data_IF_678551847424
#
_entry.id   IF_678551847424
#
_cell.length_a   1.000
_cell.length_b   1.000
_cell.length_c   1.000
_cell.angle_alpha   90.00
_cell.angle_beta   90.00
_cell.angle_gamma   90.00
#
_symmetry.space_group_name_H-M   'P 1'
#
loop_
_entity.id
_entity.type
_entity.pdbx_description
1 polymer ?
#
# COMPACT_ATOMS: atom_id res chain seq x y z
N UNK A 1 -18.87 1.63 19.57
CA UNK A 1 -20.18 1.04 19.67
C UNK A 1 -20.28 -0.33 20.06
N UNK A 2 -21.24 -1.00 21.15
CA UNK A 2 -21.63 -2.04 21.51
C UNK A 2 -22.25 -2.65 20.22
N UNK A 3 -22.01 -4.13 19.40
CA UNK A 3 -22.53 -4.77 18.68
C UNK A 3 -24.18 -5.10 18.71
N UNK A 4 -24.11 -5.30 19.89
CA UNK A 4 -25.57 -5.53 20.40
C UNK A 4 -25.98 -4.68 20.46
N UNK A 5 -26.30 -3.58 20.39
CA UNK A 5 -27.12 -1.81 20.25
C UNK A 5 -27.14 -1.69 19.23
N UNK A 6 -26.21 -1.84 17.91
CA UNK A 6 -26.17 -1.55 16.40
C UNK A 6 -27.38 -2.42 16.02
N UNK A 7 -27.23 -4.13 16.22
CA UNK A 7 -28.36 -4.86 15.89
C UNK A 7 -29.69 -4.44 16.43
N UNK A 8 -29.50 -3.75 17.76
CA UNK A 8 -31.38 -3.90 18.58
C UNK A 8 -31.83 -2.18 17.47
N UNK A 9 -30.63 -1.19 17.16
CA UNK A 9 -31.10 -0.14 16.80
C UNK A 9 -31.38 -0.62 15.01
N UNK A 10 -31.30 -1.53 14.40
CA UNK A 10 -31.64 -1.74 13.02
C UNK A 10 -32.93 -2.75 13.06
N UNK A 11 -33.24 -3.41 14.01
CA UNK A 11 -34.16 -3.79 13.92
C UNK A 11 -35.22 -2.84 14.08
N UNK A 12 -35.43 -1.24 14.87
CA UNK A 12 -36.17 -0.38 14.84
C UNK A 12 -36.38 0.12 13.57
N UNK A 13 -35.87 -0.13 12.77
CA UNK A 13 -36.01 0.71 11.33
C UNK A 13 -37.16 0.02 10.71
N UNK A 14 -38.09 0.78 10.40
CA UNK A 14 -38.94 0.88 8.91
C UNK A 14 -38.62 0.12 7.56
N UNK A 15 -39.54 -0.56 7.46
CA UNK A 15 -38.86 -1.69 5.90
C UNK A 15 -38.67 -0.82 4.85
N UNK A 16 -39.17 0.75 4.49
CA UNK A 16 -38.57 1.56 3.40
C UNK A 16 -37.47 2.06 3.69
N UNK A 17 -36.53 1.47 5.02
CA UNK A 17 -35.23 2.04 5.17
C UNK A 17 -34.15 0.90 4.20
N UNK A 18 -34.97 0.08 4.43
CA UNK A 18 -33.85 -0.76 2.86
C UNK A 18 -33.94 -1.28 1.45
N UNK A 19 -34.38 0.15 1.27
CA UNK A 19 -34.87 0.56 -0.33
C UNK A 19 -34.27 2.00 -1.02
N UNK A 20 -33.95 1.92 -1.87
CA UNK A 20 -32.74 3.15 -2.41
C UNK A 20 -33.75 4.31 -1.94
N UNK A 21 -32.94 5.20 -1.38
CA UNK A 21 -33.98 6.20 -0.72
C UNK A 21 -33.72 8.16 -1.74
N UNK A 22 -32.30 7.48 -2.43
CA UNK A 22 -32.26 8.95 -3.28
C UNK A 22 -31.59 8.57 -4.79
N UNK A 23 -32.25 7.06 -4.83
CA UNK A 23 -32.66 7.29 -6.76
C UNK A 23 -34.13 7.15 -6.94
N UNK A 24 -34.41 7.87 -8.37
CA UNK A 24 -35.38 8.51 -8.85
C UNK A 24 -35.71 6.79 -9.85
N UNK A 25 -37.49 7.13 -9.98
CA UNK A 25 -37.77 5.64 -10.31
C UNK A 25 -36.44 5.09 -11.76
N UNK A 26 -36.78 6.15 -12.59
CA UNK A 26 -35.97 6.28 -13.51
C UNK A 26 -34.55 5.64 -13.58
N UNK A 27 -33.83 5.85 -12.54
CA UNK A 27 -32.43 5.80 -12.22
C UNK A 27 -32.27 4.25 -11.14
N UNK A 28 -33.76 3.76 -10.67
CA UNK A 28 -33.45 2.33 -10.36
C UNK A 28 -33.98 1.55 -11.34
N UNK A 29 -34.24 2.01 -12.55
CA UNK A 29 -34.58 1.48 -13.47
C UNK A 29 -33.58 1.13 -14.38
N UNK A 30 -32.44 2.28 -14.69
CA UNK A 30 -31.33 2.46 -15.19
C UNK A 30 -30.31 2.18 -14.29
N UNK A 31 -29.76 1.79 -13.70
CA UNK A 31 -28.44 2.42 -12.38
C UNK A 31 -27.09 2.16 -13.06
N UNK A 32 -27.27 2.13 -13.88
CA UNK A 32 -25.74 2.64 -15.19
C UNK A 32 -25.89 4.11 -15.25
N UNK A 33 -26.56 4.60 -15.77
CA UNK A 33 -26.83 5.73 -15.64
C UNK A 33 -26.23 6.59 -14.45
N UNK A 34 -26.48 6.97 -13.51
CA UNK A 34 -26.15 6.76 -12.21
C UNK A 34 -24.82 6.83 -12.23
N UNK A 35 -24.25 5.71 -12.26
CA UNK A 35 -22.75 4.98 -12.53
C UNK A 35 -22.16 5.90 -13.64
N UNK A 36 -22.23 6.01 -14.59
CA UNK A 36 -22.32 6.76 -15.61
C UNK A 36 -21.78 8.52 -15.59
N UNK A 37 -23.04 8.85 -15.02
CA UNK A 37 -22.57 10.13 -14.51
C UNK A 37 -21.84 10.66 -13.49
N UNK A 38 -21.51 9.61 -12.71
CA UNK A 38 -20.88 9.98 -11.25
C UNK A 38 -19.64 9.89 -11.57
N UNK A 39 -19.00 9.28 -13.38
CA UNK A 39 -17.98 9.02 -13.30
C UNK A 39 -17.45 10.26 -14.66
N UNK A 40 -18.40 10.67 -14.82
CA UNK A 40 -18.12 11.99 -15.89
C UNK A 40 -17.95 13.41 -14.82
N UNK A 41 -18.51 13.11 -13.54
CA UNK A 41 -18.30 14.19 -13.16
C UNK A 41 -16.77 13.69 -12.12
N UNK A 42 -16.33 12.60 -11.96
CA UNK A 42 -15.05 12.75 -10.66
C UNK A 42 -14.57 11.21 -11.28
N UNK A 43 -13.12 11.88 -11.62
CA UNK A 43 -11.85 10.74 -11.58
C UNK A 43 -11.70 9.88 -10.93
N UNK A 44 -11.38 8.57 -11.17
CA UNK A 44 -11.28 7.63 -9.96
C UNK A 44 -10.00 8.00 -8.84
N UNK A 45 -8.80 9.15 -9.24
CA UNK A 45 -8.15 9.76 -8.44
C UNK A 45 -8.54 10.69 -7.33
N UNK A 46 -9.67 11.44 -8.09
CA UNK A 46 -10.34 12.69 -7.51
C UNK A 46 -10.81 12.22 -6.37
N UNK A 47 -11.96 11.10 -6.53
CA UNK A 47 -13.04 10.69 -5.76
C UNK A 47 -12.03 9.99 -4.09
N UNK A 48 -11.20 9.12 -4.52
CA UNK A 48 -10.38 8.52 -3.71
C UNK A 48 -9.63 9.96 -2.74
N UNK A 49 -8.78 11.05 -3.37
CA UNK A 49 -8.59 11.34 -2.52
C UNK A 49 -9.88 12.42 -1.81
N UNK A 50 -10.96 12.46 -2.01
CA UNK A 50 -12.41 13.06 -1.35
C UNK A 50 -12.25 12.51 -0.35
N UNK A 51 -12.82 11.18 -0.60
CA UNK A 51 -12.71 9.85 1.27
C UNK A 51 -11.87 10.19 1.84
N UNK A 52 -10.56 10.10 1.66
CA UNK A 52 -9.35 10.49 2.39
C UNK A 52 -9.42 11.59 2.99
N UNK A 53 -9.95 12.54 2.35
CA UNK A 53 -10.19 13.92 3.02
C UNK A 53 -11.27 13.60 4.60
N UNK A 54 -12.48 12.94 3.79
CA UNK A 54 -13.61 12.92 4.87
C UNK A 54 -13.18 11.83 5.69
N UNK A 55 -12.06 10.69 5.36
CA UNK A 55 -11.89 10.37 6.87
C UNK A 55 -10.89 11.01 7.74
N UNK A 56 -10.03 11.92 7.11
CA UNK A 56 -9.23 12.19 7.86
C UNK A 56 -9.78 13.46 8.48
N UNK A 57 -10.76 14.21 8.01
CA UNK A 57 -12.01 15.13 8.68
C UNK A 57 -12.26 14.16 10.25
N UNK A 58 -13.19 13.12 9.74
CA UNK A 58 -14.18 12.33 10.61
C UNK A 58 -12.58 11.76 11.87
N UNK A 59 -11.41 11.46 11.04
CA UNK A 59 -10.40 11.01 12.65
C UNK A 59 -10.30 12.23 13.28
N UNK A 60 -9.58 13.49 12.58
CA UNK A 60 -9.58 14.45 13.88
C UNK A 60 -9.98 15.20 14.36
N UNK A 61 -11.72 14.74 14.54
CA UNK A 61 -13.01 14.97 15.59
C UNK A 61 -13.17 14.34 16.80
N UNK A 62 -11.98 13.84 17.23
CA UNK A 62 -11.62 12.73 18.27
C UNK A 62 -13.06 12.52 18.40
N UNK A 63 -13.06 11.12 17.51
CA UNK A 63 -14.18 10.55 17.55
C UNK A 63 -13.51 8.70 17.47
N UNK A 64 -14.21 8.27 18.99
CA UNK A 64 -13.50 6.76 19.55
C UNK A 64 -14.13 5.42 18.49
N UNK A 65 -15.10 6.18 17.26
CA UNK A 65 -15.26 5.13 15.97
C UNK A 65 -14.35 4.95 15.01
N UNK A 66 -13.20 6.03 15.60
CA UNK A 66 -12.03 5.83 14.37
C UNK A 66 -11.97 4.60 13.41
N UNK A 67 -11.63 3.43 13.99
CA UNK A 67 -11.39 1.91 13.11
C UNK A 67 -12.71 2.21 12.04
N UNK A 68 -13.68 2.48 12.77
CA UNK A 68 -15.18 1.96 11.67
C UNK A 68 -15.37 2.91 10.77
N UNK A 69 -14.65 4.18 10.69
CA UNK A 69 -14.61 5.17 9.70
C UNK A 69 -13.83 4.60 8.66
N UNK A 70 -12.57 4.55 8.87
CA UNK A 70 -11.25 3.81 7.89
C UNK A 70 -11.77 2.45 7.52
N UNK A 71 -12.85 1.44 7.84
CA UNK A 71 -13.06 0.00 7.26
C UNK A 71 -14.55 0.22 6.46
N UNK A 72 -14.85 1.63 6.90
CA UNK A 72 -16.44 1.85 5.75
C UNK A 72 -15.71 2.44 4.54
N UNK A 73 -14.63 3.56 4.63
CA UNK A 73 -13.68 4.18 3.87
C UNK A 73 -13.57 2.90 2.64
N UNK A 74 -12.28 2.28 3.45
CA UNK A 74 -11.77 1.10 2.03
C UNK A 74 -13.05 0.18 1.59
N UNK A 75 -13.62 -0.25 2.22
CA UNK A 75 -15.94 -0.54 1.60
C UNK A 75 -16.01 0.00 0.44
N UNK A 76 -16.15 1.76 0.71
CA UNK A 76 -16.55 2.42 -0.46
C UNK A 76 -15.87 2.87 -1.29
N UNK A 77 -14.52 2.52 -0.94
CA UNK A 77 -13.41 2.70 -2.30
C UNK A 77 -13.62 1.76 -3.26
N UNK A 78 -13.62 0.07 -2.81
CA UNK A 78 -14.15 -0.73 -3.14
C UNK A 78 -15.14 -0.93 -4.56
N UNK A 79 -16.38 -0.37 -3.48
CA UNK A 79 -17.62 -0.49 -4.39
C UNK A 79 -17.67 0.48 -5.00
N UNK A 80 -17.08 1.99 -5.41
CA UNK A 80 -16.60 2.76 -6.33
C UNK A 80 -15.89 2.17 -7.40
N UNK A 81 -14.84 1.37 -7.23
CA UNK A 81 -13.86 0.84 -8.13
C UNK A 81 -14.54 -0.29 -8.89
N UNK A 82 -15.26 -1.38 -8.20
CA UNK A 82 -15.82 -1.83 -8.64
C UNK A 82 -17.00 -1.40 -9.71
N UNK A 83 -17.76 -0.44 -9.54
CA UNK A 83 -18.43 0.06 -10.34
C UNK A 83 -17.85 1.07 -11.42
N UNK A 84 -16.59 1.62 -11.81
CA UNK A 84 -15.75 1.91 -12.55
C UNK A 84 -15.39 0.75 -13.28
N UNK A 85 -15.43 -0.43 -13.07
CA UNK A 85 -15.31 -1.41 -13.76
C UNK A 85 -16.44 -1.91 -14.64
N UNK A 86 -17.71 -2.06 -13.91
CA UNK A 86 -19.02 -1.74 -14.58
C UNK A 86 -19.28 -0.96 -15.42
N UNK A 87 -18.88 0.02 -15.26
CA UNK A 87 -18.85 1.27 -16.28
C UNK A 87 -18.11 1.02 -17.60
N UNK A 88 -16.85 0.58 -17.31
CA UNK A 88 -15.77 0.84 -18.77
C UNK A 88 -16.46 -0.71 -19.51
N UNK A 89 -16.94 -2.07 -18.72
CA UNK A 89 -17.91 -3.12 -19.53
C UNK A 89 -18.84 -2.57 -20.19
N UNK A 90 -19.86 -1.62 -19.51
CA UNK A 90 -21.08 -1.06 -20.24
C UNK A 90 -20.52 -0.15 -21.71
N UNK A 91 -18.94 0.37 -21.50
CA UNK A 91 -18.36 1.57 -22.89
C UNK A 91 -17.88 0.48 -23.09
N UNK A 92 -17.57 -0.54 -23.37
CA UNK A 92 -17.13 -1.56 -24.11
C UNK A 92 -17.82 -2.23 -24.66
N UNK A 93 -19.38 -2.63 -24.26
CA UNK A 93 -20.29 -3.48 -24.87
C UNK A 93 -21.11 -2.40 -25.95
N UNK A 94 -20.84 -1.56 -25.90
CA UNK A 94 -21.34 0.05 -27.28
C UNK A 94 -20.76 -0.22 -28.39
N UNK A 95 -19.12 -0.17 -28.26
CA UNK A 95 -18.31 -0.08 -29.08
C UNK A 95 -17.84 -1.63 -29.66
N UNK A 96 -17.96 -2.65 -29.59
CA UNK A 96 -17.81 -3.93 -30.24
C UNK A 96 -18.80 -4.55 -31.00
N UNK A 97 -18.85 -3.90 -32.69
CA UNK A 97 -18.95 -4.12 -33.56
C UNK A 97 -17.45 -3.60 -34.31
N UNK A 98 -16.63 -4.77 -34.71
CA UNK A 98 -15.30 -4.21 -35.63
C UNK A 98 -14.36 -5.10 -34.82
N UNK A 99 -13.82 -5.72 -35.37
CA UNK A 99 -12.62 -6.80 -35.42
C UNK A 99 -11.93 -7.37 -34.16
N UNK A 100 -11.60 -8.52 -34.48
CA UNK A 100 -10.79 -9.90 -34.08
C UNK A 100 -9.06 -9.28 -34.85
N UNK A 101 -8.14 -10.19 -33.64
CA UNK A 101 -7.07 -10.74 -33.73
C UNK A 101 -6.04 -10.22 -33.37
N UNK A 102 -5.27 -10.50 -32.39
CA UNK A 102 -4.30 -11.92 -32.41
C UNK A 102 -2.81 -11.20 -32.69
N UNK A 103 -1.78 -10.99 -31.88
CA UNK A 103 -0.36 -11.77 -32.03
C UNK A 103 0.22 -11.64 -30.39
N UNK A 104 1.68 -12.79 -30.72
CA UNK A 104 2.33 -12.53 -29.47
C UNK A 104 3.74 -11.69 -29.32
N UNK A 105 4.25 -12.44 -28.21
CA UNK A 105 5.80 -12.33 -28.74
C UNK A 105 6.70 -12.58 -27.07
N UNK A 106 7.04 -13.91 -26.66
CA UNK A 106 8.37 -14.04 -26.75
C UNK A 106 9.31 -14.32 -25.43
N UNK A 107 9.74 -14.79 -24.64
CA UNK A 107 10.56 -15.03 -23.66
C UNK A 107 12.14 -14.54 -24.14
N UNK A 108 12.66 -14.47 -22.69
CA UNK A 108 14.04 -14.27 -22.49
C UNK A 108 13.90 -15.23 -21.10
N UNK A 109 14.76 -16.40 -20.59
CA UNK A 109 15.37 -16.76 -19.33
C UNK A 109 16.77 -16.65 -19.04
N UNK A 110 16.74 -16.22 -18.01
CA UNK A 110 18.56 -16.10 -17.89
C UNK A 110 18.59 -15.79 -16.28
N UNK A 111 18.28 -17.46 -15.61
CA UNK A 111 18.81 -17.44 -14.35
C UNK A 111 20.22 -17.09 -14.18
N UNK A 112 20.49 -15.16 -13.34
CA UNK A 112 21.60 -14.88 -13.36
C UNK A 112 22.13 -15.30 -11.52
N UNK A 113 23.00 -15.91 -10.81
CA UNK A 113 22.68 -15.59 -9.50
C UNK A 113 23.04 -14.56 -8.85
N UNK A 114 22.09 -14.20 -8.19
CA UNK A 114 22.07 -12.93 -7.74
C UNK A 114 22.99 -13.34 -6.88
N UNK A 115 24.12 -12.91 -6.29
CA UNK A 115 25.12 -13.42 -5.77
C UNK A 115 25.63 -12.67 -4.73
N UNK A 116 24.99 -10.93 -4.99
CA UNK A 116 24.90 -9.45 -4.16
C UNK A 116 24.33 -10.06 -2.84
N UNK A 117 25.28 -9.66 -1.49
CA UNK A 117 24.71 -9.83 -0.27
C UNK A 117 23.75 -9.14 -0.02
N UNK A 118 23.56 -7.72 -0.67
CA UNK A 118 22.65 -6.92 -0.35
C UNK A 118 21.26 -7.47 -0.53
N UNK A 119 21.38 -7.27 -1.92
CA UNK A 119 19.96 -8.01 -2.46
C UNK A 119 19.42 -9.67 -1.99
N UNK A 120 20.45 -10.31 -1.07
CA UNK A 120 20.09 -11.42 -0.21
C UNK A 120 19.37 -10.70 0.95
N UNK A 121 19.77 -9.91 1.83
CA UNK A 121 19.58 -8.93 2.46
C UNK A 121 17.84 -8.97 2.61
N UNK A 122 17.60 -8.28 0.88
CA UNK A 122 16.39 -7.46 1.05
C UNK A 122 15.31 -8.92 0.75
N UNK A 123 15.84 -9.86 -0.31
CA UNK A 123 15.19 -11.06 0.20
C UNK A 123 14.53 -11.72 1.40
N UNK A 124 15.80 -11.90 2.13
CA UNK A 124 15.52 -12.64 3.11
C UNK A 124 14.43 -11.89 4.10
N UNK A 125 14.30 -10.60 4.21
CA UNK A 125 13.48 -9.51 4.48
C UNK A 125 12.00 -9.94 4.61
N UNK A 126 11.89 -9.82 2.82
CA UNK A 126 10.29 -10.39 2.19
C UNK A 126 9.81 -11.19 2.49
N UNK A 127 10.71 -12.80 2.81
CA UNK A 127 10.72 -14.41 2.69
C UNK A 127 9.68 -13.98 4.51
N UNK A 128 10.36 -12.89 5.32
CA UNK A 128 10.10 -13.29 6.63
C UNK A 128 8.90 -12.04 6.91
N UNK A 129 7.87 -11.30 6.37
CA UNK A 129 7.31 -10.29 6.36
C UNK A 129 6.94 -10.06 4.92
N UNK A 130 5.85 -10.00 4.83
CA UNK A 130 4.97 -9.73 3.64
C UNK A 130 4.61 -8.23 3.48
N UNK A 131 4.81 -7.47 2.43
CA UNK A 131 4.63 -5.81 2.62
C UNK A 131 3.64 -5.61 3.28
N UNK A 132 2.36 -5.62 3.49
CA UNK A 132 1.46 -5.33 4.17
C UNK A 132 1.88 -5.69 5.62
N UNK A 133 2.13 -6.48 5.92
CA UNK A 133 2.81 -6.89 7.37
C UNK A 133 3.51 -5.82 7.68
N UNK A 134 4.92 -5.64 7.02
CA UNK A 134 5.86 -4.52 7.09
C UNK A 134 5.12 -3.22 7.45
N UNK A 135 5.02 -2.98 6.39
CA UNK A 135 3.77 -1.23 6.88
C UNK A 135 2.91 -0.94 7.67
N UNK A 136 2.12 -2.03 8.20
CA UNK A 136 1.36 -2.16 9.12
C UNK A 136 2.39 -2.50 10.70
N UNK A 137 3.62 -2.89 10.85
CA UNK A 137 4.36 -3.21 12.06
C UNK A 137 4.71 -1.37 11.80
N UNK A 138 5.50 -0.61 11.20
CA UNK A 138 6.25 0.61 10.87
C UNK A 138 5.31 1.45 11.28
N UNK A 139 3.79 1.58 10.72
CA UNK A 139 2.06 2.50 11.18
C UNK A 139 1.97 2.30 12.55
N UNK A 140 1.84 1.33 13.01
CA UNK A 140 1.38 0.63 14.27
C UNK A 140 2.27 1.01 15.41
N UNK A 141 3.74 1.09 15.15
CA UNK A 141 4.97 1.61 16.25
C UNK A 141 4.77 3.12 15.67
N UNK A 142 4.66 3.74 14.86
CA UNK A 142 4.83 5.43 14.80
C UNK A 142 3.94 6.02 15.53
N UNK A 143 2.55 5.16 15.75
CA UNK A 143 1.55 5.71 16.45
C UNK A 143 1.84 5.59 17.85
N UNK A 144 1.86 3.98 18.42
CA UNK A 144 2.38 3.73 19.78
C UNK A 144 3.80 5.04 20.06
N UNK A 145 4.40 4.95 19.57
CA UNK A 145 5.81 5.89 19.64
C UNK A 145 4.96 7.45 20.13
N UNK A 146 3.92 8.10 19.33
CA UNK A 146 3.70 9.35 19.69
C UNK A 146 2.57 9.10 20.45
N UNK A 147 1.56 8.52 21.03
CA UNK A 147 0.84 8.36 22.12
C UNK A 147 1.39 7.73 23.22
N UNK A 148 0.87 7.81 24.94
CA UNK A 148 1.17 7.05 25.78
C UNK A 148 0.94 5.81 26.12
N UNK A 149 0.54 4.80 24.90
CA UNK A 149 -0.17 3.77 24.56
C UNK A 149 1.11 2.89 23.96
N UNK A 150 1.50 1.84 25.52
CA UNK A 150 2.12 0.63 24.71
C UNK A 150 2.01 -0.12 23.45
N UNK A 151 2.49 -0.38 22.47
CA UNK A 151 2.13 -1.74 21.25
C UNK A 151 1.68 -2.71 21.92
N UNK A 152 0.88 -2.97 20.76
CA UNK A 152 -0.51 -3.75 21.19
C UNK A 152 -0.46 -4.71 19.86
N UNK A 153 -0.24 -4.24 18.74
CA UNK A 153 -0.57 -4.91 17.81
C UNK A 153 -0.31 -6.42 17.71
N UNK A 154 0.85 -6.84 18.27
CA UNK A 154 1.19 -8.40 18.36
C UNK A 154 1.89 -8.60 19.60
N UNK A 155 2.63 -9.75 19.50
CA UNK A 155 3.70 -9.40 20.55
C UNK A 155 5.15 -9.08 20.63
N UNK A 156 5.57 -7.82 21.59
CA UNK A 156 6.39 -7.32 21.78
C UNK A 156 7.94 -7.71 21.29
N UNK A 157 8.02 -9.04 21.09
CA UNK A 157 9.16 -9.84 20.26
C UNK A 157 8.69 -9.84 19.17
N UNK A 158 8.13 -9.92 18.46
CA UNK A 158 7.69 -10.09 17.20
C UNK A 158 8.13 -8.42 16.44
N UNK A 159 7.93 -7.43 17.49
CA UNK A 159 8.22 -6.22 16.93
C UNK A 159 9.76 -6.15 17.06
N UNK A 160 10.20 -6.36 18.07
CA UNK A 160 11.97 -6.57 18.20
C UNK A 160 12.25 -7.37 17.02
N UNK A 161 11.81 -8.36 16.95
CA UNK A 161 12.31 -9.59 15.74
C UNK A 161 11.85 -8.40 14.36
N UNK A 162 11.27 -7.42 14.00
CA UNK A 162 10.69 -6.94 12.76
C UNK A 162 11.82 -5.66 12.64
N UNK A 163 12.10 -5.11 14.03
CA UNK A 163 13.11 -4.46 13.94
C UNK A 163 14.36 -4.53 13.83
N UNK A 164 15.12 -5.48 14.08
CA UNK A 164 16.39 -6.39 13.62
C UNK A 164 16.74 -6.54 12.51
N UNK A 165 15.23 -7.23 11.78
CA UNK A 165 15.62 -7.02 10.10
C UNK A 165 15.27 -5.90 9.10
N UNK A 166 14.61 -5.41 9.64
CA UNK A 166 14.63 -4.13 9.47
C UNK A 166 15.77 -3.09 9.30
N UNK A 167 16.46 -3.34 10.72
CA UNK A 167 17.90 -2.58 10.46
C UNK A 167 19.35 -3.18 9.30
N UNK A 168 18.49 -4.33 9.42
CA UNK A 168 19.36 -5.13 8.34
C UNK A 168 19.30 -4.69 7.14
N UNK A 169 18.38 -4.44 6.73
CA UNK A 169 17.50 -4.16 5.25
C UNK A 169 17.94 -2.74 5.48
N UNK A 170 17.90 -1.73 6.09
CA UNK A 170 18.35 -0.17 6.29
C UNK A 170 20.06 -0.71 5.76
N UNK A 171 20.64 -1.16 6.45
CA UNK A 171 22.17 -1.32 6.44
C UNK A 171 22.89 -2.28 4.47
N UNK A 172 22.13 -2.82 4.47
CA UNK A 172 21.66 -3.41 3.06
C UNK A 172 21.53 -2.37 1.71
N UNK A 173 20.62 -1.08 1.89
CA UNK A 173 20.20 -0.13 0.87
C UNK A 173 21.30 0.61 1.27
N UNK A 174 22.17 1.11 2.04
CA UNK A 174 23.20 1.94 2.47
C UNK A 174 24.50 1.17 1.22
N UNK A 175 24.98 0.21 1.25
CA UNK A 175 25.53 -0.57 0.86
C UNK A 175 25.38 -0.37 -0.62
N UNK A 176 24.19 -0.66 -1.52
CA UNK A 176 23.64 -1.29 -2.63
C UNK A 176 23.55 0.43 -2.80
N UNK A 177 23.01 1.66 -2.43
CA UNK A 177 23.46 2.93 -3.05
C UNK A 177 25.37 3.24 -3.01
N UNK A 178 26.09 2.85 -2.14
CA UNK A 178 27.35 3.16 -2.03
C UNK A 178 28.01 2.48 -3.30
N UNK A 179 27.82 1.34 -3.36
CA UNK A 179 28.93 0.65 -4.56
C UNK A 179 27.84 0.73 -5.90
N UNK A 180 26.40 1.28 -6.41
CA UNK A 180 25.89 1.80 -7.68
C UNK A 180 25.87 0.79 -8.11
N UNK A 181 25.20 -1.00 -7.23
CA UNK A 181 25.61 -2.05 -7.87
C UNK A 181 23.36 -2.16 -8.52
N UNK A 182 23.33 -1.53 -9.55
CA UNK A 182 22.34 -1.62 -10.10
C UNK A 182 21.52 -3.17 -10.67
N UNK A 183 20.80 -3.96 -10.46
CA UNK A 183 20.29 -4.74 -11.26
C UNK A 183 19.28 -3.99 -12.20
N UNK A 184 20.10 -4.29 -13.90
CA UNK A 184 19.26 -3.39 -14.93
C UNK A 184 17.53 -3.82 -15.09
N UNK A 185 17.87 -5.29 -14.71
CA UNK A 185 16.27 -5.87 -14.93
C UNK A 185 15.44 -5.34 -14.04
N UNK A 186 15.75 -4.80 -12.72
CA UNK A 186 14.23 -4.31 -11.89
C UNK A 186 14.12 -3.26 -12.34
N UNK A 187 14.48 -2.67 -13.23
CA UNK A 187 14.45 -0.65 -14.19
C UNK A 187 13.68 -1.04 -15.35
N UNK A 188 12.42 -0.42 -14.56
CA UNK A 188 11.48 -0.71 -15.98
C UNK A 188 11.67 0.21 -17.32
N UNK A 189 11.37 0.24 -18.73
CA UNK A 189 11.49 0.92 -19.51
C UNK A 189 11.21 2.13 -19.64
N UNK A 190 11.84 3.49 -19.91
CA UNK A 190 11.75 4.67 -20.08
C UNK A 190 10.08 4.96 -20.83
N UNK A 191 9.32 4.57 -20.29
CA UNK A 191 7.50 5.42 -21.11
C UNK A 191 7.27 6.91 -20.69
N UNK A 192 6.90 7.68 -21.37
CA UNK A 192 6.12 8.63 -21.34
C UNK A 192 4.74 8.47 -20.92
N UNK A 193 4.71 7.68 -20.48
CA UNK A 193 3.04 7.90 -19.76
C UNK A 193 2.74 6.69 -18.65
N UNK A 194 2.04 7.33 -17.74
CA UNK A 194 2.18 6.80 -16.35
C UNK A 194 2.15 4.92 -16.04
N UNK A 195 2.81 4.48 -15.01
CA UNK A 195 3.29 2.89 -15.03
C UNK A 195 1.51 2.24 -15.11
N UNK A 196 1.90 1.38 -15.99
CA UNK A 196 0.44 0.46 -15.64
C UNK A 196 0.41 -0.90 -14.21
N UNK A 197 -0.37 -0.36 -13.81
CA UNK A 197 -0.61 -1.03 -12.77
C UNK A 197 -1.66 -2.13 -12.36
N UNK A 198 -2.06 -2.77 -13.78
CA UNK A 198 -2.72 -3.81 -13.76
C UNK A 198 -1.62 -5.04 -14.25
N UNK A 199 -0.56 -4.55 -14.45
CA UNK A 199 0.90 -5.61 -14.55
C UNK A 199 0.79 -6.13 -13.06
N UNK A 200 0.37 -7.08 -12.45
CA UNK A 200 0.57 -7.07 -11.03
C UNK A 200 2.04 -7.98 -10.98
N UNK A 201 2.11 -8.76 -11.40
CA UNK A 201 3.49 -9.44 -11.80
C UNK A 201 4.40 -8.42 -11.44
N UNK A 202 4.78 -6.98 -11.57
CA UNK A 202 5.76 -6.12 -11.32
C UNK A 202 5.66 -5.55 -9.74
N UNK A 203 4.96 -5.97 -9.50
CA UNK A 203 4.72 -5.79 -7.85
C UNK A 203 4.43 -6.19 -6.96
N UNK A 204 2.86 -7.47 -7.29
CA UNK A 204 2.88 -7.99 -6.50
C UNK A 204 3.87 -9.58 -6.74
N UNK A 205 4.19 -9.88 -5.32
CA UNK A 205 5.16 -11.00 -5.14
C UNK A 205 4.45 -12.85 -5.39
N UNK A 206 5.04 -13.39 -5.67
CA UNK A 206 4.09 -14.98 -5.23
C UNK A 206 4.20 -15.31 -4.31
N UNK A 207 2.97 -15.23 -4.16
CA UNK A 207 1.80 -15.63 -2.45
C UNK A 207 1.27 -16.45 -3.24
N UNK A 208 0.47 -17.03 -2.03
CA UNK A 208 -0.15 -17.90 -2.38
C UNK A 208 -2.01 -17.73 -2.72
N UNK A 209 -2.01 -16.28 -2.74
CA UNK A 209 -3.14 -15.85 -3.32
C UNK A 209 -3.35 -14.48 -2.84
N UNK A 210 -2.33 -13.32 -3.26
CA UNK A 210 -2.00 -12.11 -2.43
C UNK A 210 -3.30 -11.20 -3.26
N UNK A 211 -4.09 -10.09 -2.36
CA UNK A 211 -4.26 -9.43 -2.78
C UNK A 211 -4.26 -8.33 -3.39
N UNK A 212 -4.00 -7.77 -4.79
CA UNK A 212 -2.79 -7.35 -5.53
C UNK A 212 -2.87 -5.77 -5.17
N UNK A 213 -3.67 -5.45 -4.17
CA UNK A 213 -4.37 -3.98 -3.83
C UNK A 213 -3.35 -3.95 -2.78
N UNK A 214 -3.14 -4.66 -1.80
CA UNK A 214 -2.42 -4.83 -0.40
C UNK A 214 -0.99 -4.68 -0.50
N UNK A 215 -0.48 -4.59 -1.78
CA UNK A 215 0.94 -4.84 -2.74
C UNK A 215 1.09 -3.42 -3.66
N UNK A 216 -0.17 -3.03 -3.97
CA UNK A 216 0.13 -1.13 -4.60
C UNK A 216 0.95 -0.27 -4.23
N UNK A 217 2.32 0.01 -4.97
CA UNK A 217 3.20 1.05 -4.19
C UNK A 217 2.52 2.49 -4.12
N UNK A 218 2.29 2.57 -3.05
CA UNK A 218 1.53 4.64 -2.24
C UNK A 218 2.43 5.04 -2.80
N UNK A 219 3.43 5.54 -2.21
CA UNK A 219 4.60 6.15 -1.37
C UNK A 219 5.53 6.51 -2.64
N UNK A 220 5.48 5.71 -3.84
CA UNK A 220 6.64 6.28 -4.88
C UNK A 220 5.61 6.71 -5.95
N UNK A 221 6.73 8.31 -6.35
CA UNK A 221 6.31 8.29 -7.71
C UNK A 221 6.80 7.72 -9.13
N UNK A 222 5.67 7.56 -10.26
CA UNK A 222 5.91 7.46 -11.32
C UNK A 222 7.30 6.89 -11.66
N UNK A 223 8.31 8.10 -11.31
CA UNK A 223 9.59 7.71 -11.76
C UNK A 223 10.08 6.81 -10.88
N UNK A 224 10.09 6.36 -9.52
CA UNK A 224 10.89 5.55 -8.50
C UNK A 224 10.09 4.52 -8.44
N UNK A 225 8.57 4.34 -9.26
CA UNK A 225 8.15 3.59 -9.30
C UNK A 225 8.94 2.17 -10.15
N UNK A 226 9.32 3.53 -11.50
CA UNK A 226 9.83 2.33 -12.79
C UNK A 226 11.33 1.93 -12.21
N UNK A 227 11.95 2.94 -11.11
CA UNK A 227 13.37 2.72 -10.83
C UNK A 227 13.53 3.10 -9.54
N UNK A 228 13.33 1.78 -8.53
CA UNK A 228 13.18 2.02 -7.01
C UNK A 228 14.70 2.48 -6.26
N UNK A 229 15.71 2.36 -6.99
CA UNK A 229 17.01 2.67 -6.62
C UNK A 229 17.23 4.51 -6.43
N UNK A 230 15.74 5.09 -7.39
CA UNK A 230 15.93 6.47 -7.37
C UNK A 230 15.45 7.10 -5.66
N UNK A 231 14.22 6.30 -5.58
CA UNK A 231 13.77 6.15 -3.90
C UNK A 231 14.96 5.93 -3.00
N UNK A 232 15.39 5.10 -3.03
CA UNK A 232 16.26 4.31 -2.21
C UNK A 232 17.81 5.50 -1.94
N UNK A 233 17.96 6.10 -3.49
CA UNK A 233 19.30 7.41 -3.25
C UNK A 233 18.71 8.37 -2.35
N UNK A 234 17.44 8.83 -2.90
CA UNK A 234 16.65 10.07 -2.25
C UNK A 234 16.69 9.96 -0.38
N UNK A 235 16.60 8.59 0.07
CA UNK A 235 16.23 8.31 1.28
C UNK A 235 18.29 8.78 2.06
N UNK A 236 18.99 7.77 1.17
CA UNK A 236 20.00 7.61 1.44
C UNK A 236 20.81 8.92 1.91
N UNK A 237 20.78 9.79 1.00
CA UNK A 237 20.74 11.26 1.01
C UNK A 237 20.72 11.94 2.00
N UNK A 238 19.25 11.95 2.33
CA UNK A 238 18.32 12.72 3.65
C UNK A 238 18.93 12.88 4.70
N UNK A 239 19.39 11.64 5.21
CA UNK A 239 19.84 11.33 6.54
C UNK A 239 20.75 10.03 6.29
N UNK A 240 22.08 10.24 7.06
CA UNK A 240 22.57 8.97 7.34
C UNK A 240 22.26 7.66 8.04
N UNK A 241 23.31 6.45 7.41
CA UNK A 241 22.80 5.37 8.51
C UNK A 241 22.68 5.04 9.67
N UNK A 242 23.85 5.90 10.48
CA UNK A 242 23.64 6.37 11.81
C UNK A 242 22.65 7.10 12.47
N UNK A 243 21.67 8.04 11.65
CA UNK A 243 20.90 8.97 12.14
C UNK A 243 19.57 7.83 12.20
N UNK A 244 19.15 7.36 10.90
CA UNK A 244 18.22 6.71 10.60
C UNK A 244 18.05 5.43 11.63
N UNK A 245 19.49 5.00 12.23
CA UNK A 245 19.50 3.93 13.17
C UNK A 245 19.24 4.19 14.41
N UNK A 246 19.54 5.72 14.86
CA UNK A 246 19.02 6.11 16.15
C UNK A 246 17.70 6.72 16.08
N UNK A 247 16.98 7.42 14.61
CA UNK A 247 15.59 7.29 14.91
C UNK A 247 14.70 6.36 14.56
N UNK A 248 15.05 4.79 14.52
CA UNK A 248 14.54 3.57 14.26
C UNK A 248 14.31 3.15 16.10
N UNK A 249 16.05 3.84 16.43
CA UNK A 249 15.69 3.38 17.79
C UNK A 249 14.65 3.90 18.81
N UNK A 250 14.95 5.08 18.68
CA UNK A 250 13.67 6.46 19.63
C UNK A 250 12.38 5.22 19.49
N UNK A 251 11.90 5.35 17.99
CA UNK A 251 10.67 4.61 17.67
C UNK A 251 10.37 3.43 18.70
N UNK A 252 11.24 2.70 18.35
CA UNK A 252 11.23 1.30 19.09
C UNK A 252 10.62 1.15 20.40
N UNK A 253 11.76 1.99 21.01
CA UNK A 253 11.63 2.30 22.31
C UNK A 253 10.39 2.83 23.39
N UNK A 254 10.32 3.86 22.48
CA UNK A 254 9.02 4.80 22.83
C UNK A 254 7.67 4.16 22.55
N UNK A 255 7.80 3.30 21.20
CA UNK A 255 6.83 2.05 21.55
C UNK A 255 6.08 1.02 22.57
N UNK A 256 7.84 0.33 22.91
CA UNK A 256 7.32 -0.38 23.81
C UNK A 256 7.47 0.79 25.48
N UNK A 257 7.47 1.79 25.25
CA UNK A 257 7.04 2.65 26.45
C UNK A 257 5.89 2.98 26.90
N UNK A 258 5.18 3.09 27.81
CA UNK A 258 3.90 4.31 28.30
C UNK A 258 4.41 5.70 28.06
N UNK A 259 5.63 5.93 27.57
CA UNK A 259 6.01 7.92 27.55
C UNK A 259 5.84 7.81 26.02
N UNK A 260 5.47 8.93 25.53
CA UNK A 260 5.27 9.79 24.28
C UNK A 260 7.19 10.45 23.72
N UNK A 261 7.05 10.20 22.52
CA UNK A 261 8.08 10.80 22.43
C UNK A 261 8.01 12.47 22.70
N UNK A 262 7.36 13.04 22.76
CA UNK A 262 6.34 14.53 23.38
C UNK A 262 7.34 14.43 24.95
N UNK A 263 6.99 13.62 25.87
CA UNK A 263 7.22 13.85 27.06
C UNK A 263 8.74 13.85 27.36
N UNK A 264 9.71 12.72 26.43
CA UNK A 264 10.54 12.89 26.32
C UNK A 264 11.48 13.85 25.82
N UNK A 265 10.94 14.79 25.32
CA UNK A 265 11.35 16.08 24.52
C UNK A 265 11.46 16.09 23.38
N UNK A 266 11.92 14.97 22.86
CA UNK A 266 12.03 14.78 21.32
C UNK A 266 10.76 14.74 20.47
N UNK A 267 11.84 16.08 19.35
CA UNK A 267 10.61 16.39 18.36
C UNK A 267 11.36 15.45 16.95
N UNK A 268 10.24 14.59 16.70
CA UNK A 268 10.62 14.00 15.31
C UNK A 268 9.43 14.42 14.13
N UNK A 269 10.19 14.74 13.15
CA UNK A 269 8.87 15.06 11.97
C UNK A 269 8.68 13.94 11.67
N UNK A 270 7.58 13.00 12.75
CA UNK A 270 7.01 11.81 12.25
C UNK A 270 6.43 11.68 11.11
N UNK A 271 5.55 12.30 10.30
CA UNK A 271 4.71 12.23 9.27
C UNK A 271 6.29 12.33 7.77
N UNK A 272 7.15 13.34 8.28
CA UNK A 272 8.14 12.77 7.18
C UNK A 272 8.61 11.00 7.27
N UNK A 273 9.66 11.28 8.11
CA UNK A 273 9.89 10.01 8.28
C UNK A 273 8.94 8.72 8.11
N UNK A 274 7.74 9.02 8.86
CA UNK A 274 6.76 7.38 8.16
C UNK A 274 7.01 7.46 6.31
N UNK A 275 6.69 8.77 6.01
CA UNK A 275 6.93 9.05 4.05
C UNK A 275 7.97 8.21 3.83
N UNK A 276 9.46 8.40 4.37
CA UNK A 276 10.63 8.35 3.82
C UNK A 276 10.61 6.25 3.95
N UNK A 277 10.19 6.02 5.61
CA UNK A 277 10.52 4.53 5.30
C UNK A 277 8.96 4.02 4.82
N UNK A 278 8.29 4.37 4.93
CA UNK A 278 6.93 3.66 3.86
C UNK A 278 7.73 3.70 2.56
N UNK A 279 7.62 4.70 1.27
CA UNK A 279 8.72 4.82 0.66
C UNK A 279 10.31 3.88 0.12
N UNK A 280 10.72 3.44 1.37
CA UNK A 280 11.74 2.49 1.29
C UNK A 280 11.59 1.28 1.30
N UNK A 281 10.40 0.96 2.04
CA UNK A 281 9.69 -0.56 2.03
C UNK A 281 9.61 -0.87 0.54
N UNK A 282 8.56 0.05 -0.06
CA UNK A 282 8.43 -0.03 -1.41
C UNK A 282 9.01 -0.18 -2.55
N UNK A 283 10.27 0.53 -2.37
CA UNK A 283 11.21 0.45 -3.38
C UNK A 283 11.96 -0.72 -2.92
N UNK A 284 12.01 -1.36 -1.95
CA UNK A 284 12.89 -2.19 -1.59
C UNK A 284 12.17 -3.80 -1.97
N UNK A 285 10.59 -3.67 -1.69
CA UNK A 285 9.55 -4.51 -2.30
C UNK A 285 9.51 -4.75 -3.85
N UNK A 286 10.04 -3.50 -4.37
CA UNK A 286 9.43 -3.55 -5.84
C UNK A 286 11.16 -4.53 -6.75
N UNK A 287 12.48 -3.92 -5.86
CA UNK A 287 13.53 -4.77 -6.38
C UNK A 287 13.49 -6.24 -5.89
N UNK A 288 12.73 -6.55 -4.44
CA UNK A 288 12.30 -7.91 -4.31
C UNK A 288 11.48 -8.67 -5.62
N UNK A 289 10.81 -8.09 -5.45
CA UNK A 289 9.85 -8.83 -6.14
C UNK A 289 10.29 -8.80 -7.94
N UNK A 290 11.08 -8.18 -8.69
CA UNK A 290 11.37 -7.74 -9.80
C UNK A 290 12.80 -8.34 -10.10
N UNK A 291 13.92 -8.87 -8.95
CA UNK A 291 14.88 -9.62 -8.66
C UNK A 291 15.05 -10.90 -8.78
N UNK A 292 13.49 -11.27 -7.93
CA UNK A 292 13.95 -12.55 -7.28
C UNK A 292 12.57 -13.51 -7.84
N UNK A 293 11.57 -12.80 -7.94
CA UNK A 293 9.63 -13.34 -8.19
C UNK A 293 9.68 -13.43 -9.60
N UNK A 294 9.89 -14.89 -10.45
CA UNK A 294 9.81 -15.40 -11.60
C UNK A 294 8.41 -15.49 -11.57
N UNK A 295 7.77 -14.79 -12.98
CA UNK A 295 6.29 -14.72 -13.13
C UNK A 295 5.65 -15.84 -13.83
N UNK A 296 7.03 -17.16 -14.17
CA UNK A 296 6.01 -17.89 -14.46
C UNK A 296 5.81 -19.42 -13.46
N UNK A 297 6.32 -19.44 -12.31
CA UNK A 297 5.71 -20.12 -11.00
C UNK A 297 4.56 -20.38 -10.82
N UNK A 298 3.48 -19.91 -11.69
CA UNK A 298 1.71 -20.32 -11.72
C UNK A 298 1.50 -21.04 -13.13
N UNK A 299 2.61 -22.16 -12.79
CA UNK A 299 2.04 -23.58 -13.92
C UNK A 299 2.69 -24.20 -13.26
N UNK A 300 2.71 -25.46 -12.56
CA UNK A 300 2.80 -26.14 -12.55
C UNK A 300 2.33 -26.70 -10.52
N UNK A 301 0.92 -27.00 -10.86
CA UNK A 301 0.24 -27.99 -9.49
C UNK A 301 -1.48 -27.60 -9.49
#
# INVERSE_FOLDING_TARGET
MNERLKQQIMTQYPEWHYQPLRLTVAEIEAPLSVIGHFFECYTLPQIRACLKEMVFDAICMDDNDAPSHVTTQDDVEKLIEAAWLIHQEAKTKSYKIGNDNTASNQLIQQESDIESAQYKMIHDFFESFTLPQARGYLLSTLQAAESEHIWNKSTPNDLLFFFDHFHQLLSAIYDLTSNDDIIQQVVLPKSTCNPDLTQYHLYCGNYDKPNPWEYVPHWLSAKEYRDPYKALRKITKEQSLKEWKEILHYLLNNALAANSLAEMGVHLELIRISECLQKMLEACHLIHVRAFVNPNDHGNK
#
